data_IF_249188158263
#
_entry.id   IF_249188158263
#
_cell.length_a   1.000
_cell.length_b   1.000
_cell.length_c   1.000
_cell.angle_alpha   90.00
_cell.angle_beta   90.00
_cell.angle_gamma   90.00
#
_symmetry.space_group_name_H-M   'P 1'
#
loop_
_entity.id
_entity.type
_entity.pdbx_description
1 polymer ?
#
# COMPACT_ATOMS: atom_id res chain seq x y z
N UNK A 1 -2.20 -22.55 -6.84
CA UNK A 1 -2.26 -21.91 -5.65
C UNK A 1 -0.97 -21.22 -5.46
N UNK A 2 -1.06 -20.26 -5.00
CA UNK A 2 0.21 -19.49 -4.89
C UNK A 2 0.73 -19.37 -3.34
N UNK A 3 2.00 -19.21 -3.35
CA UNK A 3 2.99 -19.26 -2.13
C UNK A 3 2.96 -17.86 -1.64
N UNK A 4 2.77 -18.26 0.04
CA UNK A 4 2.41 -16.61 0.50
C UNK A 4 3.37 -16.17 0.41
N UNK A 5 4.82 -16.61 0.36
CA UNK A 5 5.98 -16.14 0.12
C UNK A 5 6.25 -14.98 -1.24
N UNK A 6 5.65 -15.53 -2.00
CA UNK A 6 5.66 -14.52 -3.58
C UNK A 6 4.59 -13.50 -3.11
N UNK A 7 3.40 -13.28 -2.33
CA UNK A 7 2.84 -12.06 -2.03
C UNK A 7 3.59 -11.55 -1.20
N UNK A 8 4.05 -11.71 -0.23
CA UNK A 8 5.28 -11.29 0.47
C UNK A 8 5.97 -10.30 -0.06
N UNK A 9 6.88 -10.94 -0.75
CA UNK A 9 7.67 -10.76 -2.05
C UNK A 9 7.37 -9.39 -2.46
N UNK A 10 6.35 -9.33 -3.54
CA UNK A 10 5.61 -8.54 -4.38
C UNK A 10 5.21 -7.25 -3.43
N UNK A 11 4.39 -7.58 -2.50
CA UNK A 11 4.02 -6.56 -1.21
C UNK A 11 5.37 -5.55 -0.97
N UNK A 12 6.22 -6.30 -0.53
CA UNK A 12 8.01 -5.69 -0.02
C UNK A 12 8.27 -4.73 -1.38
N UNK A 13 8.55 -5.45 -2.20
CA UNK A 13 9.00 -4.71 -3.54
C UNK A 13 8.19 -3.79 -3.96
N UNK A 14 6.69 -3.41 -3.57
CA UNK A 14 6.02 -2.75 -4.00
C UNK A 14 6.04 -1.36 -3.45
N UNK A 15 6.18 -1.58 -1.93
CA UNK A 15 6.54 -0.30 -0.35
C UNK A 15 7.62 -0.01 -0.56
N UNK A 16 8.54 -0.75 -1.17
CA UNK A 16 10.18 -0.48 -0.79
C UNK A 16 10.69 0.99 -1.32
N UNK A 17 9.79 1.67 -2.40
CA UNK A 17 10.09 2.69 -2.98
C UNK A 17 9.45 3.94 -1.85
N UNK A 18 8.85 3.88 -0.74
CA UNK A 18 8.67 4.50 0.31
C UNK A 18 8.90 4.17 1.43
N UNK A 19 9.67 3.13 2.19
CA UNK A 19 10.41 2.94 3.12
C UNK A 19 11.39 3.59 3.58
N UNK A 20 11.46 4.34 4.61
CA UNK A 20 13.07 4.93 4.99
C UNK A 20 13.23 6.48 4.54
N UNK A 21 12.02 6.77 3.44
CA UNK A 21 11.84 8.12 2.75
C UNK A 21 10.99 8.88 4.07
N UNK A 22 10.97 10.49 3.14
CA UNK A 22 10.24 11.33 3.44
C UNK A 22 9.16 11.54 2.80
N UNK A 23 8.25 11.21 2.77
CA UNK A 23 6.62 10.90 1.77
C UNK A 23 6.44 12.31 1.43
N UNK A 24 6.84 13.20 1.57
CA UNK A 24 6.76 14.72 0.78
C UNK A 24 7.35 14.82 0.16
N UNK A 25 8.38 14.07 -0.31
CA UNK A 25 9.71 14.84 -1.58
C UNK A 25 8.81 13.45 -2.62
N UNK A 26 8.62 12.86 -2.33
CA UNK A 26 7.97 11.61 -3.25
C UNK A 26 6.64 11.86 -3.81
N UNK A 27 6.35 11.93 -5.13
CA UNK A 27 5.13 12.46 -6.12
C UNK A 27 4.38 10.63 -5.48
N UNK A 28 3.19 11.23 -5.44
CA UNK A 28 2.35 12.29 -5.03
C UNK A 28 2.33 13.56 -4.35
N UNK A 29 3.31 12.83 -2.93
CA UNK A 29 2.78 13.33 -1.91
C UNK A 29 4.12 15.23 -1.41
N UNK A 30 4.64 15.08 -3.06
CA UNK A 30 5.07 16.40 -3.44
C UNK A 30 4.42 17.55 -3.32
N UNK A 31 2.84 17.09 -3.53
CA UNK A 31 2.25 18.12 -4.09
C UNK A 31 0.52 17.94 -3.12
N UNK A 32 0.26 16.71 -2.58
CA UNK A 32 -0.75 16.67 -1.61
C UNK A 32 -0.12 16.10 -0.16
N UNK A 33 -1.04 16.25 0.48
CA UNK A 33 -0.60 16.14 1.90
C UNK A 33 -0.51 14.13 2.30
N UNK A 34 0.81 14.06 2.78
CA UNK A 34 0.75 12.07 3.27
C UNK A 34 -0.19 12.29 4.14
N UNK A 35 -1.55 12.38 4.05
CA UNK A 35 -2.43 11.98 5.20
C UNK A 35 -2.16 10.43 5.34
N UNK A 36 -2.89 9.77 6.16
CA UNK A 36 -3.00 8.32 6.10
C UNK A 36 -3.98 7.80 5.60
N UNK A 37 -5.06 8.87 5.22
CA UNK A 37 -6.09 8.57 4.06
C UNK A 37 -5.52 8.82 2.60
N UNK A 38 -4.93 9.52 2.48
CA UNK A 38 -4.62 9.88 0.95
C UNK A 38 -3.04 8.49 0.59
N UNK A 39 -2.46 8.13 1.80
CA UNK A 39 -1.23 6.97 1.25
C UNK A 39 -2.04 5.85 1.72
N UNK A 40 -3.07 5.46 2.26
CA UNK A 40 -3.96 4.13 2.16
C UNK A 40 -4.50 3.71 1.09
N UNK A 41 -5.04 4.60 0.11
CA UNK A 41 -5.53 5.31 -1.14
C UNK A 41 -4.40 4.63 -2.07
N UNK A 42 -3.55 5.62 -2.00
CA UNK A 42 -1.76 5.64 -2.72
C UNK A 42 -1.47 4.12 -2.67
N UNK A 43 -1.12 3.68 -1.58
CA UNK A 43 -1.43 2.07 -1.15
C UNK A 43 -2.06 0.79 -2.08
N UNK A 44 -3.51 0.75 -1.52
CA UNK A 44 -4.00 0.28 -2.22
C UNK A 44 -4.36 -0.23 -3.96
N UNK A 45 -4.02 1.06 -4.22
CA UNK A 45 -4.01 1.06 -5.89
C UNK A 45 -2.50 0.45 -6.67
N UNK A 46 -1.32 0.68 -5.90
CA UNK A 46 -0.39 0.34 -6.21
C UNK A 46 -0.20 -1.00 -6.00
N UNK A 47 -0.49 -1.44 -4.81
CA UNK A 47 -0.37 -3.18 -4.34
C UNK A 47 -1.40 -3.82 -4.87
N UNK A 48 -2.80 -3.37 -5.92
CA UNK A 48 -4.11 -4.34 -6.13
C UNK A 48 -2.88 -4.16 -7.76
N UNK A 49 -2.23 -3.27 -8.24
CA UNK A 49 -1.85 -3.71 -9.89
C UNK A 49 -0.48 -3.90 -9.46
N UNK A 50 0.24 -4.39 -8.19
CA UNK A 50 1.09 -5.27 -8.49
C UNK A 50 0.57 -7.01 -8.08
N UNK A 51 -0.47 -7.13 -7.20
CA UNK A 51 -0.85 -8.09 -6.97
C UNK A 51 -1.59 -9.06 -8.07
N UNK A 52 -2.30 -7.73 -9.16
CA UNK A 52 -2.80 -8.63 -10.10
C UNK A 52 -2.14 -9.32 -11.23
N UNK A 53 -0.42 -8.76 -11.58
CA UNK A 53 0.41 -9.44 -12.43
C UNK A 53 0.66 -11.05 -11.76
N UNK A 54 0.08 -11.48 -10.08
CA UNK A 54 0.66 -12.64 -9.72
C UNK A 54 -0.64 -13.18 -9.87
N UNK A 55 -2.12 -13.09 -10.18
CA UNK A 55 -3.00 -13.38 -10.60
C UNK A 55 -3.91 -13.25 -9.46
N UNK A 56 -3.68 -12.45 -8.00
CA UNK A 56 -3.97 -11.90 -6.87
C UNK A 56 -4.56 -11.23 -7.02
N UNK A 57 -6.25 -10.67 -6.14
CA UNK A 57 -6.86 -9.93 -6.18
C UNK A 57 -6.80 -8.81 -4.47
N UNK A 58 -6.59 -7.85 -4.33
CA UNK A 58 -6.59 -7.23 -3.33
C UNK A 58 -8.05 -7.05 -2.53
N UNK A 59 -8.64 -7.65 -1.83
CA UNK A 59 -9.48 -7.27 -1.14
C UNK A 59 -9.86 -6.67 -0.14
N UNK A 60 -8.53 -6.26 0.84
CA UNK A 60 -8.63 -5.23 1.96
C UNK A 60 -7.34 -4.93 2.40
N UNK A 61 -7.22 -3.67 2.52
CA UNK A 61 -6.05 -3.28 3.36
C UNK A 61 -6.45 -2.36 4.33
N UNK A 62 -5.66 -1.97 5.32
CA UNK A 62 -5.62 -1.55 6.73
C UNK A 62 -4.29 -1.21 6.99
N UNK A 63 -3.94 0.01 7.07
CA UNK A 63 -2.75 1.30 7.16
C UNK A 63 -3.16 1.79 8.66
N UNK A 64 -2.19 2.01 9.59
CA UNK A 64 -1.89 2.00 10.56
C UNK A 64 -0.63 3.41 10.66
N UNK A 65 -0.56 4.42 11.58
CA UNK A 65 -0.01 5.20 11.86
C UNK A 65 0.58 4.93 13.29
N UNK A 66 -0.86 4.76 13.57
CA UNK A 66 -0.23 4.51 15.74
C UNK A 66 -1.34 3.50 15.96
N UNK A 67 -0.87 2.67 17.01
CA UNK A 67 -1.76 1.35 17.58
C UNK A 67 -3.04 2.29 17.75
N UNK A 68 -3.94 3.28 17.73
CA UNK A 68 -5.23 3.70 17.76
C UNK A 68 -5.91 4.15 16.48
N UNK A 69 -4.90 4.34 15.18
CA UNK A 69 -5.34 5.61 14.32
C UNK A 69 -4.85 4.85 12.95
N UNK A 70 -6.15 3.91 12.40
CA UNK A 70 -5.62 3.31 11.01
C UNK A 70 -6.97 3.73 10.05
N UNK A 71 -6.59 3.45 8.80
CA UNK A 71 -7.47 3.38 8.00
C UNK A 71 -7.85 2.45 7.10
N UNK A 72 -8.88 2.03 6.84
CA UNK A 72 -9.49 0.79 6.04
C UNK A 72 -9.69 0.89 4.90
N UNK A 73 -9.39 0.20 4.02
CA UNK A 73 -10.09 0.19 2.82
C UNK A 73 -10.70 -1.65 2.56
N UNK A 74 -11.79 -1.81 2.32
CA UNK A 74 -12.55 -3.34 1.53
C UNK A 74 -13.41 -3.09 0.76
N UNK A 75 -13.21 -3.91 0.16
CA UNK A 75 -14.13 -4.25 -1.35
C UNK A 75 -14.97 -5.92 -0.56
N UNK A 76 -15.86 -5.19 -1.02
CA UNK A 76 -17.53 -6.19 -0.72
C UNK A 76 -17.62 -6.76 -1.94
#
# INVERSE_FOLDING_TARGET
>A
MIKFEDIEEVITETISGLSGKFLNTIAPFDKINPTLENLTNYLFDMITDSLKKINCKLIRIEVGESPTRFYCISLD
#
